data_IF_380087008057
#
_entry.id   IF_380087008057
#
_cell.length_a   1.000
_cell.length_b   1.000
_cell.length_c   1.000
_cell.angle_alpha   90.00
_cell.angle_beta   90.00
_cell.angle_gamma   90.00
#
_symmetry.space_group_name_H-M   'P 1'
#
loop_
_entity.id
_entity.type
_entity.pdbx_description
1 polymer ?
#
# COMPACT_ATOMS: atom_id res chain seq x y z
N UNK A 1 12.74 4.66 1.31
CA UNK A 1 12.00 4.17 0.35
C UNK A 1 10.47 4.13 1.04
N UNK A 2 9.94 3.69 0.14
CA UNK A 2 8.26 4.53 0.36
C UNK A 2 7.79 4.04 1.61
N UNK A 3 7.22 5.16 2.11
CA UNK A 3 6.44 4.76 3.42
C UNK A 3 5.21 4.87 3.53
N UNK A 4 4.48 5.80 2.65
CA UNK A 4 3.04 6.09 2.09
C UNK A 4 2.63 5.52 1.07
N UNK A 5 1.53 4.40 0.40
CA UNK A 5 1.09 4.40 -1.09
C UNK A 5 -0.64 4.74 -1.05
N UNK A 6 -0.64 5.80 -1.51
CA UNK A 6 -2.11 6.53 -1.64
C UNK A 6 -2.52 5.64 -2.70
N UNK A 7 -3.37 5.24 -3.40
CA UNK A 7 -4.34 4.52 -4.02
C UNK A 7 -5.63 5.00 -4.56
N UNK A 8 -6.19 5.44 -5.53
CA UNK A 8 -7.01 6.68 -5.79
C UNK A 8 -7.21 7.88 -5.40
N UNK A 9 -8.13 8.22 -5.27
CA UNK A 9 -8.49 9.82 -4.38
C UNK A 9 -8.74 9.36 -2.98
N UNK A 10 -7.83 10.11 -2.36
CA UNK A 10 -8.46 9.88 -0.61
C UNK A 10 -9.92 10.50 -0.68
N UNK A 11 -10.52 10.11 0.35
CA UNK A 11 -11.99 11.10 0.86
C UNK A 11 -11.11 11.69 1.85
N UNK A 12 -10.16 11.97 2.50
CA UNK A 12 -9.93 13.21 3.42
C UNK A 12 -8.85 13.79 2.87
N UNK A 13 -8.33 15.32 3.55
CA UNK A 13 -7.08 15.57 3.28
C UNK A 13 -5.89 14.46 3.80
N UNK A 14 -4.52 14.60 3.33
CA UNK A 14 -3.47 13.34 3.87
C UNK A 14 -3.15 14.44 4.48
N UNK A 15 -3.31 15.65 5.21
CA UNK A 15 -2.88 16.13 6.89
C UNK A 15 -3.80 15.63 7.73
N UNK A 16 -5.37 15.39 7.14
CA UNK A 16 -6.16 14.86 8.24
C UNK A 16 -5.86 13.36 8.88
N UNK A 17 -5.29 12.59 7.81
CA UNK A 17 -4.65 11.55 8.56
C UNK A 17 -3.03 11.21 9.00
N UNK A 18 -2.70 12.59 9.37
CA UNK A 18 -1.47 12.99 9.81
C UNK A 18 0.05 12.45 9.14
N UNK A 19 -0.46 12.57 7.50
CA UNK A 19 0.20 11.92 6.48
C UNK A 19 0.85 13.52 6.09
N UNK A 20 1.84 14.00 6.06
CA UNK A 20 2.71 14.88 5.24
C UNK A 20 2.72 14.50 4.00
N UNK A 21 2.91 15.29 2.75
CA UNK A 21 3.50 14.44 1.80
C UNK A 21 4.32 14.61 1.31
N UNK A 22 5.43 13.62 1.71
CA UNK A 22 7.04 13.50 1.53
C UNK A 22 7.55 13.41 0.28
N UNK A 23 8.57 13.22 -0.09
CA UNK A 23 9.64 12.42 -1.01
C UNK A 23 8.96 10.69 -0.55
N UNK A 24 8.74 10.17 0.28
CA UNK A 24 8.51 8.89 0.27
C UNK A 24 7.04 8.78 0.16
N UNK A 25 5.85 9.02 -0.51
CA UNK A 25 4.91 8.76 -0.53
C UNK A 25 4.62 9.03 -2.05
N UNK A 26 3.85 7.99 -2.35
CA UNK A 26 3.48 7.92 -4.26
C UNK A 26 1.89 7.56 -4.30
N UNK A 27 1.26 8.14 -5.52
CA UNK A 27 0.06 7.97 -5.47
C UNK A 27 0.15 6.58 -6.99
N UNK A 28 -1.03 5.87 -7.01
CA UNK A 28 -1.19 4.90 -7.69
C UNK A 28 -2.86 4.06 -7.75
N UNK A 29 -3.04 3.51 -8.87
CA UNK A 29 -4.41 3.02 -9.46
C UNK A 29 -4.59 1.36 -9.14
N UNK A 30 -3.56 1.07 -9.20
CA UNK A 30 -3.43 -0.56 -9.15
C UNK A 30 -3.95 -0.99 -7.43
N UNK A 31 -5.27 -1.33 -7.20
CA UNK A 31 -6.06 -1.85 -6.21
C UNK A 31 -5.44 -3.66 -5.71
N UNK A 32 -4.43 -4.11 -6.65
CA UNK A 32 -4.56 -5.54 -6.27
C UNK A 32 -3.29 -5.56 -5.75
N UNK A 33 -3.12 -5.50 -4.29
CA UNK A 33 -2.46 -5.67 -2.65
C UNK A 33 -0.52 -6.18 -3.76
N UNK A 34 -1.07 -7.42 -3.80
CA UNK A 34 0.44 -8.46 -4.20
C UNK A 34 1.24 -7.43 -5.79
N UNK A 35 0.44 -6.72 -6.35
CA UNK A 35 1.38 -6.66 -7.32
C UNK A 35 1.60 -4.65 -6.92
N UNK A 36 1.01 -4.11 -6.09
CA UNK A 36 1.78 -2.76 -5.23
C UNK A 36 2.64 -3.11 -4.49
N UNK A 37 2.78 -4.30 -4.08
CA UNK A 37 3.92 -4.86 -2.81
C UNK A 37 5.12 -5.22 -3.57
N UNK A 38 4.83 -5.40 -4.76
CA UNK A 38 5.84 -6.11 -6.01
C UNK A 38 6.75 -4.64 -6.25
N UNK A 39 6.04 -4.12 -7.31
CA UNK A 39 6.17 -2.93 -7.65
C UNK A 39 6.97 -1.56 -6.65
N UNK A 40 6.41 -1.66 -5.46
CA UNK A 40 7.17 -1.05 -4.53
C UNK A 40 8.82 -1.56 -4.17
N UNK A 41 8.65 -2.85 -4.66
CA UNK A 41 9.97 -3.67 -3.89
C UNK A 41 10.15 -4.29 -2.47
N UNK A 42 8.50 -3.97 -2.17
CA UNK A 42 8.44 -4.78 -0.62
C UNK A 42 8.32 -6.62 -0.82
N UNK A 43 8.18 -6.80 -2.02
CA UNK A 43 8.41 -8.67 -2.02
C UNK A 43 9.26 -8.76 -3.46
N UNK A 44 9.53 -9.55 -3.75
CA UNK A 44 10.53 -9.58 -5.32
C UNK A 44 9.16 -10.65 -6.16
N UNK A 45 7.93 -11.57 -5.61
CA UNK A 45 7.12 -11.48 -6.76
C UNK A 45 5.88 -11.73 -5.99
N UNK A 46 5.00 -11.85 -6.58
CA UNK A 46 3.51 -11.84 -6.46
C UNK A 46 3.63 -13.28 -5.98
N UNK A 47 4.28 -14.32 -6.24
CA UNK A 47 4.23 -15.81 -5.90
C UNK A 47 4.64 -16.40 -4.83
N UNK A 48 5.81 -15.16 -4.16
CA UNK A 48 6.34 -15.18 -2.75
C UNK A 48 5.15 -14.70 -1.86
N UNK A 49 4.44 -13.86 -2.39
CA UNK A 49 3.13 -13.44 -1.23
C UNK A 49 2.22 -14.44 -1.46
N UNK A 50 1.70 -15.04 -2.54
CA UNK A 50 0.68 -15.93 -1.81
C UNK A 50 1.83 -17.56 -1.05
N UNK A 51 2.70 -17.27 -0.91
CA UNK A 51 3.29 -18.65 -0.39
C UNK A 51 3.46 -18.08 1.36
N UNK A 52 4.08 -16.99 1.67
CA UNK A 52 4.54 -16.95 2.88
C UNK A 52 3.59 -16.19 3.29
N UNK A 53 2.08 -15.20 2.71
CA UNK A 53 1.60 -14.26 3.37
C UNK A 53 0.01 -14.33 2.23
N UNK A 54 -0.78 -14.97 2.58
CA UNK A 54 -1.90 -15.48 1.79
C UNK A 54 -2.95 -14.05 2.36
N UNK A 55 -2.84 -13.57 3.44
CA UNK A 55 -3.29 -12.22 4.16
C UNK A 55 -3.52 -11.34 3.10
N UNK A 56 -2.61 -11.23 2.54
CA UNK A 56 -2.13 -9.80 1.67
C UNK A 56 -2.72 -9.97 -0.06
N UNK A 57 -3.01 -11.52 -0.37
CA UNK A 57 -3.32 -11.98 -1.86
C UNK A 57 -4.84 -11.44 -1.85
N UNK A 58 -5.30 -10.09 -2.07
CA UNK A 58 -6.41 -9.57 -1.83
C UNK A 58 -6.31 -8.39 -2.75
N UNK A 59 -7.78 -7.73 -3.52
CA UNK A 59 -8.21 -5.99 -3.35
C UNK A 59 -8.26 -5.32 -2.67
N UNK A 60 -8.02 -4.35 -2.70
CA UNK A 60 -8.65 -3.05 -2.08
C UNK A 60 -8.89 -2.44 -2.62
N UNK A 61 -11.02 -2.57 -2.70
CA UNK A 61 -11.92 -2.50 -2.94
C UNK A 61 -12.88 -1.30 -2.42
N UNK A 62 -12.38 -1.13 -1.13
CA UNK A 62 -13.36 -0.05 -0.21
C UNK A 62 -11.76 1.01 0.34
N UNK A 63 -12.79 2.13 0.59
CA UNK A 63 -11.70 3.04 0.87
C UNK A 63 -11.19 2.52 2.48
N UNK A 64 -10.05 2.60 3.00
CA UNK A 64 -9.43 1.73 4.13
C UNK A 64 -7.91 2.42 4.22
N UNK A 65 -7.04 2.40 5.32
CA UNK A 65 -6.81 2.93 5.91
C UNK A 65 -5.93 1.41 6.88
N UNK A 66 -4.64 1.16 6.07
CA UNK A 66 -4.02 -0.05 6.81
C UNK A 66 -2.45 0.13 6.78
N UNK A 67 -1.87 -0.29 7.57
CA UNK A 67 -0.24 -0.81 7.69
C UNK A 67 -0.14 -1.80 7.52
N UNK A 68 0.98 -2.38 6.42
CA UNK A 68 1.27 -3.35 6.09
C UNK A 68 3.03 -3.61 6.20
N UNK A 69 3.52 -4.77 7.64
CA UNK A 69 4.75 -5.01 7.90
C UNK A 69 4.92 -6.29 7.14
N UNK A 70 5.74 -5.85 6.63
CA UNK A 70 6.73 -7.20 5.70
C UNK A 70 8.40 -7.31 6.13
N UNK A 71 8.44 -7.94 6.95
CA UNK A 71 9.96 -8.21 7.97
C UNK A 71 10.07 -6.99 8.35
N UNK A 72 11.30 -6.46 7.83
CA UNK A 72 11.97 -5.03 8.66
C UNK A 72 10.95 -4.03 7.79
N UNK A 73 10.61 -4.35 6.52
CA UNK A 73 9.95 -3.05 5.93
C UNK A 73 8.45 -2.71 6.41
N UNK A 74 8.14 -1.33 6.71
CA UNK A 74 6.95 -0.89 6.95
C UNK A 74 6.37 -0.39 5.32
N UNK A 75 4.79 -0.27 5.12
CA UNK A 75 4.40 0.55 4.26
C UNK A 75 2.80 0.84 4.95
N UNK A 76 2.19 2.34 4.78
CA UNK A 76 1.02 2.69 5.08
C UNK A 76 0.65 2.55 3.52
N UNK A 77 -0.95 2.07 3.46
CA UNK A 77 -1.43 1.71 2.39
C UNK A 77 -2.82 2.60 2.96
N UNK A 78 -2.87 3.59 1.50
CA UNK A 78 -4.53 4.80 1.87
C UNK A 78 -5.29 4.16 0.68
N UNK A 79 -6.28 3.74 0.65
CA UNK A 79 -7.18 3.78 -0.15
C UNK A 79 -8.00 4.45 -0.27
N UNK A 80 -8.23 5.30 -1.35
CA UNK A 80 -9.18 6.29 -1.69
C UNK A 80 -10.85 5.64 -2.61
N UNK A 81 -11.66 6.54 -3.27
CA UNK A 81 -12.22 6.29 -4.34
C UNK A 81 -11.71 6.35 -5.58
#
# INVERSE_FOLDING_TARGET
MIQNIIIGKPLVSLELLGIEPQEETDFDTERFLPRLLVKYGFSKSISEIKRNRKDLVRYLEKPDMEMIKLGKKKVWIIVGE
#
